data_IF_308939872709
#
_entry.id   IF_308939872709
#
_cell.length_a   1.000
_cell.length_b   1.000
_cell.length_c   1.000
_cell.angle_alpha   90.00
_cell.angle_beta   90.00
_cell.angle_gamma   90.00
#
_symmetry.space_group_name_H-M   'P 1'
#
loop_
_entity.id
_entity.type
_entity.pdbx_description
1 polymer ?
#
# COMPACT_ATOMS: atom_id res chain seq x y z
N UNK A 1 55.09 49.90 -18.27
CA UNK A 1 54.67 48.55 -18.73
C UNK A 1 53.19 49.09 -19.35
N UNK A 2 52.72 48.21 -20.18
CA UNK A 2 51.26 48.62 -20.55
C UNK A 2 49.86 48.68 -19.47
N UNK A 3 49.13 49.13 -19.53
CA UNK A 3 48.03 48.82 -18.90
C UNK A 3 47.22 47.57 -18.35
N UNK A 4 46.76 47.06 -17.38
CA UNK A 4 46.13 45.76 -17.28
C UNK A 4 45.00 45.43 -18.16
N UNK A 5 44.68 44.39 -19.10
CA UNK A 5 43.46 44.13 -19.63
C UNK A 5 42.22 44.32 -18.97
N UNK A 6 41.06 45.04 -19.79
CA UNK A 6 39.49 45.46 -19.09
C UNK A 6 39.28 43.77 -18.14
N UNK A 7 38.39 43.91 -17.45
CA UNK A 7 38.02 42.29 -16.39
C UNK A 7 36.88 42.37 -18.25
N UNK A 8 36.96 40.72 -18.17
CA UNK A 8 35.80 39.76 -19.07
C UNK A 8 34.67 40.38 -18.49
N UNK A 9 33.31 40.12 -19.66
CA UNK A 9 31.88 41.04 -19.43
C UNK A 9 31.62 39.77 -18.67
N UNK A 10 30.40 40.54 -17.88
CA UNK A 10 29.89 39.42 -17.06
C UNK A 10 29.04 38.56 -18.03
N UNK A 11 28.91 37.08 -17.61
CA UNK A 11 28.13 35.76 -18.68
C UNK A 11 26.51 36.85 -18.95
N UNK A 12 26.15 36.08 -19.89
CA UNK A 12 24.89 37.05 -20.00
C UNK A 12 23.55 36.19 -19.09
N UNK A 13 22.38 37.08 -18.58
CA UNK A 13 21.82 36.03 -18.14
C UNK A 13 21.12 35.36 -18.70
N UNK A 14 20.74 33.73 -18.16
CA UNK A 14 20.15 32.44 -18.29
C UNK A 14 18.58 32.82 -19.45
N UNK A 15 18.67 32.59 -20.39
CA UNK A 15 17.50 32.54 -21.10
C UNK A 15 15.95 32.84 -20.26
N UNK A 16 15.14 33.49 -20.63
CA UNK A 16 13.67 33.96 -20.46
C UNK A 16 13.10 32.71 -19.99
N UNK A 17 12.98 31.87 -20.88
CA UNK A 17 12.84 30.36 -21.11
C UNK A 17 13.04 29.37 -19.78
N UNK A 18 14.17 29.51 -19.56
CA UNK A 18 14.66 28.55 -18.55
C UNK A 18 13.82 29.01 -17.11
N UNK A 19 13.74 30.25 -16.83
CA UNK A 19 12.78 30.47 -15.84
C UNK A 19 11.54 30.28 -15.73
N UNK A 20 11.01 30.46 -16.15
CA UNK A 20 9.38 30.18 -16.64
C UNK A 20 9.52 28.28 -17.15
N UNK A 21 10.40 28.09 -17.53
CA UNK A 21 10.10 26.50 -17.50
C UNK A 21 10.16 25.57 -15.78
N UNK A 22 11.19 26.57 -15.17
CA UNK A 22 11.50 25.94 -13.70
C UNK A 22 10.02 26.58 -12.50
N UNK A 23 9.82 28.01 -13.01
CA UNK A 23 8.46 28.07 -12.70
C UNK A 23 7.49 27.24 -13.12
N UNK A 24 7.39 26.87 -14.04
CA UNK A 24 5.86 25.92 -14.70
C UNK A 24 5.98 24.51 -13.32
N UNK A 25 7.43 24.14 -13.74
CA UNK A 25 7.68 22.83 -13.19
C UNK A 25 6.86 23.16 -11.59
N UNK A 26 8.08 23.97 -10.83
CA UNK A 26 7.30 24.16 -9.46
C UNK A 26 5.63 24.65 -9.19
N UNK A 27 5.29 25.47 -9.86
CA UNK A 27 3.48 25.16 -9.85
C UNK A 27 2.81 23.68 -9.89
N UNK A 28 3.26 23.02 -10.85
CA UNK A 28 3.10 21.71 -11.08
C UNK A 28 3.27 20.12 -9.99
N UNK A 29 4.58 20.41 -9.37
CA UNK A 29 4.96 19.63 -7.91
C UNK A 29 3.90 20.25 -7.14
N UNK A 30 3.72 21.88 -6.55
CA UNK A 30 2.83 22.07 -5.62
C UNK A 30 1.57 21.82 -5.77
N UNK A 31 1.01 21.93 -7.02
CA UNK A 31 -0.04 21.50 -7.17
C UNK A 31 -0.10 19.72 -6.99
N UNK A 32 0.33 19.03 -7.00
CA UNK A 32 0.67 17.68 -6.97
C UNK A 32 0.58 17.18 -5.10
N UNK A 33 1.56 18.19 -4.72
CA UNK A 33 1.32 18.19 -3.56
C UNK A 33 0.21 18.54 -2.78
N UNK A 34 -0.34 19.45 -3.15
CA UNK A 34 -2.10 20.12 -2.26
C UNK A 34 -2.66 18.71 -3.13
N UNK A 35 -2.85 18.55 -3.99
CA UNK A 35 -4.15 17.32 -4.90
C UNK A 35 -3.74 16.02 -3.81
N UNK A 36 -2.69 15.78 -3.71
CA UNK A 36 -2.27 14.68 -2.84
C UNK A 36 -2.19 14.50 -1.14
N UNK A 37 -2.24 15.84 -1.09
CA UNK A 37 -2.05 16.28 1.23
C UNK A 37 -3.01 14.93 1.70
N UNK A 38 -3.56 14.47 1.46
CA UNK A 38 -4.25 13.42 2.46
C UNK A 38 -3.12 12.11 2.80
N UNK A 39 -2.71 11.81 2.20
CA UNK A 39 -1.67 10.57 2.29
C UNK A 39 -0.03 11.14 2.20
N UNK A 40 0.46 12.11 1.06
CA UNK A 40 1.73 12.63 0.77
C UNK A 40 2.28 13.04 2.21
N UNK A 41 1.46 14.05 2.87
CA UNK A 41 1.88 14.19 3.99
C UNK A 41 2.09 13.89 5.24
N UNK A 42 1.15 13.29 5.39
CA UNK A 42 1.81 12.08 6.67
C UNK A 42 3.03 11.10 5.97
N UNK A 43 2.79 10.47 4.74
CA UNK A 43 4.01 9.81 4.55
C UNK A 43 5.29 10.26 4.29
N UNK A 44 5.75 11.57 4.18
CA UNK A 44 6.49 12.60 3.61
C UNK A 44 7.45 13.05 5.44
N UNK A 45 6.44 12.89 6.17
CA UNK A 45 6.90 13.28 7.38
C UNK A 45 7.23 12.25 7.85
N UNK A 46 6.30 10.93 7.79
CA UNK A 46 7.01 9.70 8.38
C UNK A 46 8.17 9.50 8.10
N UNK A 47 8.65 9.13 6.77
CA UNK A 47 9.54 8.78 6.07
C UNK A 47 10.75 9.71 6.97
N UNK A 48 10.97 10.96 6.98
CA UNK A 48 11.93 12.24 7.22
C UNK A 48 12.18 11.50 8.88
N UNK A 49 10.78 11.46 9.55
CA UNK A 49 11.16 11.49 10.92
C UNK A 49 11.83 9.72 11.24
N UNK A 50 11.52 8.42 10.52
CA UNK A 50 12.34 7.28 10.20
C UNK A 50 13.63 7.30 9.74
N UNK A 51 13.84 8.30 9.12
CA UNK A 51 15.73 8.25 8.61
C UNK A 51 16.01 9.45 9.62
N UNK A 52 15.73 9.81 10.24
CA UNK A 52 16.33 10.64 11.25
C UNK A 52 16.67 9.65 12.76
N UNK A 53 15.42 8.72 12.96
CA UNK A 53 15.70 7.85 14.06
C UNK A 53 16.52 6.78 14.19
N UNK A 54 16.32 6.00 12.90
CA UNK A 54 17.28 5.07 12.31
C UNK A 54 18.84 5.42 12.45
N UNK A 55 19.04 6.89 12.49
CA UNK A 55 20.33 7.50 12.28
C UNK A 55 20.95 7.69 13.73
N UNK A 56 19.83 7.93 14.60
CA UNK A 56 20.28 8.29 16.03
C UNK A 56 19.94 7.46 17.09
N UNK A 57 18.28 6.72 17.52
CA UNK A 57 18.00 6.07 17.87
C UNK A 57 17.56 4.81 17.95
N UNK A 58 17.24 4.42 16.52
CA UNK A 58 16.78 3.08 15.82
C UNK A 58 15.71 3.28 16.02
N UNK A 59 14.96 2.36 15.57
CA UNK A 59 13.72 1.48 16.01
C UNK A 59 12.17 1.96 15.01
N UNK A 60 11.25 1.34 15.40
CA UNK A 60 10.14 1.33 15.47
C UNK A 60 9.17 2.88 15.47
N UNK A 61 7.75 3.41 14.50
CA UNK A 61 7.54 4.12 15.22
C UNK A 61 7.10 4.59 16.72
N UNK A 62 6.64 3.47 17.04
CA UNK A 62 6.10 3.17 18.77
C UNK A 62 7.22 3.27 19.74
N UNK A 63 7.93 3.46 19.41
CA UNK A 63 9.65 3.91 20.10
C UNK A 63 10.13 5.11 19.98
N UNK A 64 9.27 5.52 19.12
CA UNK A 64 10.37 7.27 18.92
C UNK A 64 9.66 7.67 20.41
N UNK A 65 9.83 9.19 20.62
CA UNK A 65 9.61 9.77 21.94
C UNK A 65 7.75 10.05 21.96
N UNK A 66 7.57 9.60 23.02
CA UNK A 66 6.18 9.95 23.16
C UNK A 66 5.55 10.68 22.27
N UNK A 67 5.69 12.17 22.15
CA UNK A 67 4.96 13.31 21.52
C UNK A 67 4.67 12.74 19.86
N UNK A 68 6.11 12.32 19.45
CA UNK A 68 5.51 11.95 17.77
C UNK A 68 5.37 10.94 17.54
N UNK A 69 5.36 9.53 18.59
CA UNK A 69 4.58 8.36 17.98
C UNK A 69 3.09 8.51 18.63
N UNK A 70 3.00 9.61 19.49
CA UNK A 70 1.15 9.77 19.63
C UNK A 70 0.92 11.11 18.26
N UNK A 71 1.55 11.74 17.63
CA UNK A 71 1.13 12.56 17.24
C UNK A 71 0.70 14.23 17.17
N UNK A 72 1.17 14.66 18.52
CA UNK A 72 0.97 15.63 19.44
C UNK A 72 0.58 16.41 18.15
N UNK A 73 0.33 17.57 18.10
CA UNK A 73 0.18 18.95 17.22
C UNK A 73 1.56 19.93 17.19
N UNK A 74 1.72 19.89 18.55
CA UNK A 74 2.88 20.69 18.62
C UNK A 74 3.92 20.03 18.45
N UNK A 75 4.08 18.67 19.02
CA UNK A 75 5.62 18.24 18.10
C UNK A 75 5.73 18.08 16.87
N UNK A 76 4.45 17.54 16.02
CA UNK A 76 4.19 17.52 14.31
C UNK A 76 4.96 18.85 13.84
N UNK A 77 4.54 19.99 14.52
CA UNK A 77 4.93 21.63 13.81
C UNK A 77 6.24 21.88 14.00
N UNK A 78 6.59 21.44 15.28
CA UNK A 78 8.20 21.19 15.61
C UNK A 78 9.35 20.88 14.78
N UNK A 79 8.91 19.59 14.59
CA UNK A 79 9.46 18.49 13.71
C UNK A 79 9.25 18.68 12.58
N UNK A 80 8.16 19.38 12.16
CA UNK A 80 8.24 19.22 10.35
C UNK A 80 9.02 20.93 9.90
N UNK A 81 9.22 21.91 11.06
CA UNK A 81 10.18 22.56 10.69
C UNK A 81 11.42 22.15 10.75
N UNK A 82 11.77 21.63 11.63
CA UNK A 82 13.42 20.88 11.65
C UNK A 82 13.50 20.26 10.51
N UNK A 83 12.78 19.28 10.16
CA UNK A 83 12.85 18.17 9.26
C UNK A 83 12.41 18.85 7.46
N UNK A 84 11.81 20.03 7.60
CA UNK A 84 11.51 20.78 6.51
C UNK A 84 12.25 20.65 4.73
N UNK A 85 13.72 20.31 5.09
CA UNK A 85 13.93 19.52 3.53
C UNK A 85 14.02 18.08 3.50
N UNK A 86 14.06 17.35 4.52
CA UNK A 86 13.85 15.88 4.20
C UNK A 86 12.39 15.69 3.83
N UNK A 87 11.49 16.49 4.84
CA UNK A 87 9.57 16.07 3.87
C UNK A 87 9.53 16.66 2.27
N UNK A 88 10.14 18.09 1.87
CA UNK A 88 10.10 18.02 0.77
C UNK A 88 10.70 17.03 -0.35
N UNK A 89 12.18 16.96 0.24
CA UNK A 89 12.66 15.90 -0.40
C UNK A 89 12.03 14.41 -0.95
N UNK A 90 11.36 13.80 0.55
CA UNK A 90 10.24 12.73 0.32
C UNK A 90 9.20 13.06 -0.90
N UNK A 91 8.28 14.08 -0.85
CA UNK A 91 7.61 14.80 -1.09
C UNK A 91 7.78 15.13 -2.94
N UNK A 92 8.68 15.60 -3.33
CA UNK A 92 9.56 15.56 -4.51
C UNK A 92 10.04 14.23 -4.90
N UNK A 93 9.99 12.78 -4.74
CA UNK A 93 10.81 11.91 -4.99
C UNK A 93 8.87 11.32 -5.59
N UNK A 94 8.24 11.31 -4.33
CA UNK A 94 6.71 11.09 -4.92
C UNK A 94 6.25 11.55 -6.39
N UNK A 95 6.24 12.89 -6.36
CA UNK A 95 6.49 13.77 -7.72
C UNK A 95 6.59 13.43 -8.58
N UNK A 96 8.20 13.05 -8.61
CA UNK A 96 9.10 12.48 -9.73
C UNK A 96 8.36 11.25 -9.98
N UNK A 97 8.09 9.60 -9.29
CA UNK A 97 7.85 8.72 -9.56
C UNK A 97 6.25 8.85 -9.95
N UNK A 98 5.27 10.00 -9.49
CA UNK A 98 4.05 9.46 -10.67
C UNK A 98 4.01 10.21 -11.81
N UNK A 99 4.74 11.66 -11.86
CA UNK A 99 4.90 11.93 -13.38
C UNK A 99 5.64 10.64 -14.31
N UNK A 100 6.72 10.16 -14.11
CA UNK A 100 7.23 8.82 -14.39
C UNK A 100 6.62 8.14 -14.99
N UNK A 101 5.63 7.46 -14.18
CA UNK A 101 4.75 5.77 -13.70
C UNK A 101 3.50 6.59 -14.54
N UNK A 102 3.11 7.34 -14.22
CA UNK A 102 1.96 7.75 -15.04
C UNK A 102 2.49 7.89 -17.00
N UNK A 103 3.42 8.41 -17.13
CA UNK A 103 4.15 8.37 -18.52
C UNK A 103 4.22 7.29 -18.68
N UNK A 104 4.43 5.90 -18.36
CA UNK A 104 4.39 4.21 -18.65
C UNK A 104 3.60 4.17 -18.42
N UNK A 105 2.86 4.17 -17.51
CA UNK A 105 1.23 3.37 -18.02
C UNK A 105 0.71 3.98 -19.08
N UNK A 106 0.28 4.61 -19.48
CA UNK A 106 0.11 5.75 -20.72
C UNK A 106 0.24 5.17 -21.78
N UNK A 107 1.85 5.24 -21.68
CA UNK A 107 2.61 4.46 -22.90
C UNK A 107 2.11 2.85 -23.14
N UNK A 108 1.82 2.41 -22.56
CA UNK A 108 1.52 0.62 -21.90
C UNK A 108 0.24 1.06 -22.37
N UNK A 109 -0.71 1.46 -22.01
CA UNK A 109 -2.51 1.53 -22.22
C UNK A 109 -2.54 2.07 -23.58
N UNK A 110 -1.82 2.95 -24.37
CA UNK A 110 -1.55 3.38 -26.00
C UNK A 110 -1.58 2.06 -26.82
N UNK A 111 -0.93 0.84 -26.15
CA UNK A 111 -0.70 0.22 -26.92
C UNK A 111 -1.47 -1.75 -26.72
N UNK A 112 -2.56 -1.09 -25.87
CA UNK A 112 -3.63 -1.85 -25.25
C UNK A 112 -2.76 -3.01 -23.90
N UNK A 113 -1.87 -2.32 -23.43
CA UNK A 113 -1.23 -3.54 -22.28
C UNK A 113 -1.90 -2.60 -20.95
N UNK A 114 -2.65 -3.68 -20.43
CA UNK A 114 -3.15 -3.15 -18.80
C UNK A 114 -1.74 -3.41 -18.24
N UNK A 115 -1.91 -2.38 -16.66
CA UNK A 115 -1.13 -2.84 -16.03
C UNK A 115 -2.06 -3.17 -14.53
N UNK A 116 -1.25 -4.48 -13.91
CA UNK A 116 -1.95 -5.17 -12.77
C UNK A 116 -1.14 -4.84 -11.77
N UNK A 117 -1.74 -3.90 -10.49
CA UNK A 117 -0.77 -3.93 -9.33
C UNK A 117 -1.38 -4.39 -8.23
N UNK A 118 -0.64 -4.48 -7.55
CA UNK A 118 -1.30 -5.37 -6.24
C UNK A 118 -1.18 -4.75 -4.88
N UNK A 119 -2.13 -5.12 -4.17
CA UNK A 119 -2.37 -4.21 -2.51
C UNK A 119 -2.75 -5.13 -1.32
N UNK A 120 -1.75 -5.51 -0.80
CA UNK A 120 -2.05 -6.30 0.77
C UNK A 120 -3.43 -6.23 0.92
N UNK A 121 -4.19 -6.82 1.52
CA UNK A 121 -5.13 -6.36 2.84
C UNK A 121 -4.80 -6.22 3.89
N UNK A 122 -3.55 -6.47 4.52
CA UNK A 122 -3.17 -5.81 5.52
C UNK A 122 -1.78 -5.03 5.20
N UNK A 123 -1.60 -3.64 6.27
CA UNK A 123 -0.59 -3.03 5.86
C UNK A 123 0.88 -3.13 7.12
N UNK A 124 1.70 -3.16 6.61
CA UNK A 124 2.97 -2.72 7.78
C UNK A 124 2.75 -2.31 9.03
N UNK A 125 3.25 -2.89 9.71
CA UNK A 125 3.11 -1.94 11.53
C UNK A 125 4.14 -0.71 11.35
N UNK A 126 4.98 -1.14 10.88
CA UNK A 126 6.39 0.16 10.60
C UNK A 126 6.00 1.12 9.49
N UNK A 127 4.93 1.40 9.31
CA UNK A 127 4.08 2.06 7.97
C UNK A 127 3.67 3.34 8.52
N UNK A 128 3.60 4.56 7.28
CA UNK A 128 2.92 5.84 7.86
C UNK A 128 1.59 5.85 7.82
N UNK A 129 0.73 4.45 7.11
CA UNK A 129 -0.33 4.43 7.07
C UNK A 129 -0.93 4.10 9.00
N UNK A 130 -0.05 3.03 9.31
CA UNK A 130 -0.34 2.98 10.80
C UNK A 130 -0.24 3.66 11.56
N UNK A 131 1.13 4.73 11.60
CA UNK A 131 1.06 5.47 12.67
C UNK A 131 0.48 6.83 12.05
N UNK A 132 -0.28 7.18 11.14
CA UNK A 132 -0.86 8.30 10.77
C UNK A 132 -2.62 7.86 11.03
N UNK A 133 -3.15 7.18 11.68
CA UNK A 133 -4.12 6.34 11.33
C UNK A 133 -4.63 5.45 12.75
N UNK A 134 -3.65 5.59 13.42
CA UNK A 134 -3.62 4.37 14.88
C UNK A 134 -4.55 4.09 15.32
N UNK A 135 -5.87 4.96 15.03
CA UNK A 135 -7.25 4.43 15.46
C UNK A 135 -7.88 3.73 15.31
N UNK A 136 -7.62 3.43 13.49
CA UNK A 136 -8.14 1.92 12.96
C UNK A 136 -7.80 0.95 12.75
N UNK A 137 -7.20 0.88 14.00
CA UNK A 137 -5.96 -0.63 14.27
C UNK A 137 -6.15 -0.89 15.41
N UNK A 138 -5.98 -2.51 15.54
CA UNK A 138 -6.08 -2.65 17.20
C UNK A 138 -4.39 -2.65 17.93
N UNK A 139 -4.20 -1.74 18.49
CA UNK A 139 -3.34 -0.81 19.03
C UNK A 139 -3.42 -0.92 20.59
N UNK A 140 -2.42 -1.35 21.59
CA UNK A 140 -2.31 -0.80 22.93
C UNK A 140 -2.06 0.53 22.67
N UNK A 141 -2.17 1.53 24.32
CA UNK A 141 -1.77 2.42 24.61
C UNK A 141 -0.33 2.63 24.22
N UNK A 142 0.68 2.04 24.32
CA UNK A 142 1.75 2.23 23.67
C UNK A 142 2.53 2.40 22.32
N UNK A 143 1.44 2.04 21.38
CA UNK A 143 1.23 2.03 20.03
C UNK A 143 1.46 0.35 19.64
N UNK A 144 2.09 -0.52 20.30
CA UNK A 144 2.21 -1.58 19.96
C UNK A 144 1.19 -2.68 19.57
N UNK A 145 1.09 -3.91 18.42
CA UNK A 145 -0.51 -4.33 18.46
C UNK A 145 -0.53 -5.15 19.25
N UNK A 146 -1.87 -5.45 19.52
CA UNK A 146 -2.97 -6.16 20.58
C UNK A 146 -3.00 -7.52 19.61
N UNK A 147 -3.17 -7.43 18.75
CA UNK A 147 -3.36 -8.33 17.97
C UNK A 147 -2.68 -8.33 16.85
N UNK A 148 -2.02 -9.64 15.43
CA UNK A 148 -1.57 -9.47 14.49
C UNK A 148 -2.18 -10.36 13.42
N UNK A 149 -2.07 -10.13 12.06
CA UNK A 149 -2.49 -10.76 10.93
C UNK A 149 -1.78 -12.42 11.19
N UNK A 150 -1.83 -13.37 10.05
CA UNK A 150 -1.81 -14.36 9.56
C UNK A 150 -2.66 -15.48 9.06
N UNK A 151 -2.07 -16.55 8.90
CA UNK A 151 -2.71 -17.53 8.51
C UNK A 151 -2.09 -18.91 9.42
N UNK A 152 -3.58 -19.76 10.12
CA UNK A 152 -3.39 -20.87 11.14
C UNK A 152 -2.33 -21.55 10.18
N UNK A 153 -1.85 -22.75 10.81
CA UNK A 153 -0.97 -24.29 10.15
C UNK A 153 -1.88 -24.75 9.34
N UNK A 154 -1.02 -25.31 8.21
CA UNK A 154 -1.65 -25.97 7.24
C UNK A 154 -0.90 -26.97 6.35
N UNK A 155 -0.51 -27.75 5.49
CA UNK A 155 0.13 -28.67 5.11
C UNK A 155 1.10 -27.76 4.67
N UNK A 156 1.44 -27.06 4.07
CA UNK A 156 2.55 -26.23 3.94
C UNK A 156 3.58 -25.35 5.15
N UNK A 157 3.01 -25.39 5.75
CA UNK A 157 3.32 -24.45 7.45
C UNK A 157 2.74 -25.03 8.48
N UNK A 158 3.73 -26.24 9.70
CA UNK A 158 3.35 -26.39 11.02
C UNK A 158 3.33 -25.64 11.58
N UNK A 159 3.30 -24.76 11.76
CA UNK A 159 3.36 -23.40 12.53
C UNK A 159 2.35 -22.32 11.80
N UNK A 160 1.88 -22.48 10.89
CA UNK A 160 0.89 -21.50 10.19
C UNK A 160 2.08 -20.13 9.66
N UNK A 161 1.37 -19.18 9.39
CA UNK A 161 2.49 -17.60 8.87
C UNK A 161 1.67 -16.93 9.70
N UNK A 162 3.04 -16.29 10.75
CA UNK A 162 2.57 -15.06 11.65
C UNK A 162 3.30 -13.83 10.72
N UNK A 163 2.50 -13.13 10.24
CA UNK A 163 2.80 -11.95 9.59
C UNK A 163 2.94 -10.48 10.20
N UNK A 164 2.09 -10.37 11.38
CA UNK A 164 2.89 -9.40 12.26
C UNK A 164 2.23 -8.22 11.75
N UNK A 165 1.21 -7.98 10.88
CA UNK A 165 0.82 -6.77 10.77
C UNK A 165 -0.35 -6.82 11.15
N UNK A 166 -0.78 -4.81 12.29
CA UNK A 166 -1.79 -4.95 12.72
C UNK A 166 -3.32 -5.18 12.41
N UNK A 167 -4.21 -5.81 12.65
CA UNK A 167 -5.13 -5.50 12.32
C UNK A 167 -6.40 -4.42 12.60
N UNK A 168 -7.53 -4.32 11.35
CA UNK A 168 -8.50 -3.24 11.59
C UNK A 168 -9.18 -3.45 12.39
N UNK A 169 -9.63 -2.30 12.82
CA UNK A 169 -10.94 -1.63 13.50
C UNK A 169 -11.98 -1.55 13.15
N UNK A 170 -12.82 -2.86 12.23
CA UNK A 170 -13.70 -2.48 10.78
C UNK A 170 -15.04 -1.94 11.15
N UNK A 171 -15.43 -2.08 12.20
CA UNK A 171 -16.26 -1.43 12.90
C UNK A 171 -16.27 0.04 13.11
N UNK A 172 -15.48 0.46 13.38
CA UNK A 172 -14.76 2.05 13.58
C UNK A 172 -15.21 2.69 12.05
N UNK A 173 -14.19 1.98 11.08
CA UNK A 173 -14.18 2.14 9.35
C UNK A 173 -15.29 2.22 9.34
N UNK A 174 -16.36 1.22 9.50
CA UNK A 174 -17.48 1.35 8.99
C UNK A 174 -18.17 2.46 9.21
N UNK A 175 -18.03 3.20 9.86
CA UNK A 175 -18.94 4.28 10.25
C UNK A 175 -18.66 5.38 9.87
N UNK A 176 -17.71 5.52 8.90
CA UNK A 176 -17.46 6.85 7.99
C UNK A 176 -17.20 6.00 6.81
N UNK A 177 -18.05 4.98 6.09
CA UNK A 177 -18.22 4.47 5.14
C UNK A 177 -17.22 4.01 4.43
N UNK A 178 -16.17 3.01 5.23
CA UNK A 178 -14.57 3.27 4.80
C UNK A 178 -13.67 3.97 4.05
N UNK A 179 -13.46 5.73 4.33
CA UNK A 179 -13.15 6.30 4.20
C UNK A 179 -11.96 6.28 3.75
N UNK A 180 -10.85 5.65 5.21
CA UNK A 180 -9.70 4.93 4.31
C UNK A 180 -9.10 4.14 3.09
N UNK A 181 -10.08 3.63 3.19
CA UNK A 181 -9.99 2.47 2.20
C UNK A 181 -10.40 2.64 1.38
N UNK A 182 -11.42 3.75 1.06
CA UNK A 182 -11.70 4.07 -0.47
C UNK A 182 -10.41 5.08 -0.95
N UNK A 183 -9.84 5.72 -0.31
CA UNK A 183 -8.83 6.72 -0.29
C UNK A 183 -7.24 5.72 -1.00
N UNK A 184 -7.67 4.63 -0.16
CA UNK A 184 -6.37 3.51 -0.74
C UNK A 184 -6.50 3.16 -1.85
N UNK A 185 -7.95 2.14 -2.15
CA UNK A 185 -8.32 1.95 -3.54
C UNK A 185 -7.90 2.99 -4.89
N UNK A 186 -8.62 3.97 -4.57
CA UNK A 186 -8.23 5.02 -5.29
C UNK A 186 -7.20 5.46 -6.06
N UNK A 187 -6.01 5.60 -4.82
CA UNK A 187 -4.77 5.51 -5.36
C UNK A 187 -4.23 4.54 -5.97
N UNK A 188 -4.47 3.42 -5.60
CA UNK A 188 -4.22 1.97 -6.13
C UNK A 188 -4.65 1.70 -8.08
N UNK A 189 -5.69 2.45 -8.27
CA UNK A 189 -6.46 2.63 -9.64
C UNK A 189 -5.73 3.92 -10.22
N UNK A 190 -5.16 4.69 -9.46
CA UNK A 190 -4.83 5.52 -10.26
C UNK A 190 -3.13 5.16 -10.94
N UNK A 191 -2.75 4.41 -10.35
CA UNK A 191 -1.25 3.25 -10.49
C UNK A 191 -1.66 2.57 -11.47
N UNK A 192 -2.36 2.06 -11.30
CA UNK A 192 -3.01 0.60 -12.25
C UNK A 192 -4.06 0.56 -12.86
N UNK A 193 -4.30 -0.22 -13.93
CA UNK A 193 -5.26 -0.44 -14.83
C UNK A 193 -6.65 -1.38 -13.70
N UNK A 194 -5.73 -2.29 -13.46
CA UNK A 194 -6.97 -3.79 -12.20
C UNK A 194 -5.77 -3.78 -11.19
N UNK A 195 -6.21 -4.03 -10.10
CA UNK A 195 -5.54 -4.21 -9.13
C UNK A 195 -5.84 -6.02 -8.27
N UNK A 196 -4.87 -6.47 -7.93
CA UNK A 196 -4.95 -7.51 -7.20
C UNK A 196 -5.11 -7.41 -5.98
N UNK A 197 -6.52 -7.86 -4.95
CA UNK A 197 -6.15 -7.64 -3.64
C UNK A 197 -5.49 -8.95 -3.09
N UNK A 198 -4.30 -9.29 -2.19
CA UNK A 198 -3.92 -10.39 -1.85
C UNK A 198 -4.42 -10.66 -0.92
N UNK A 199 -4.48 -11.74 -0.24
CA UNK A 199 -5.58 -12.44 0.30
C UNK A 199 -7.08 -12.19 1.00
N UNK A 200 -7.45 -12.17 -0.20
CA UNK A 200 -9.15 -11.68 -0.32
C UNK A 200 -9.82 -12.39 0.57
N UNK A 201 -10.18 -13.59 1.21
CA UNK A 201 -10.44 -14.52 1.98
C UNK A 201 -10.44 -13.28 3.26
N UNK A 202 -9.87 -12.86 3.69
CA UNK A 202 -9.55 -11.87 4.81
C UNK A 202 -10.72 -10.63 4.97
N UNK A 203 -11.30 -10.56 3.77
CA UNK A 203 -12.66 -9.93 3.84
C UNK A 203 -14.10 -10.46 4.37
N UNK A 204 -14.26 -11.84 4.13
CA UNK A 204 -14.88 -12.48 5.04
C UNK A 204 -14.86 -13.12 6.17
N UNK A 205 -13.41 -13.80 6.16
CA UNK A 205 -12.78 -14.04 7.47
C UNK A 205 -11.36 -14.12 7.44
N UNK A 206 -10.70 -13.38 8.78
CA UNK A 206 -9.45 -13.66 9.03
C UNK A 206 -8.88 -14.42 10.32
N UNK A 207 -7.61 -14.76 10.08
CA UNK A 207 -6.66 -15.45 11.10
C UNK A 207 -6.57 -14.45 12.05
N UNK A 208 -6.62 -14.31 13.26
CA UNK A 208 -6.44 -12.69 14.24
C UNK A 208 -5.09 -14.28 15.55
N UNK A 209 -3.64 -13.40 15.52
CA UNK A 209 -3.35 -14.21 16.80
C UNK A 209 -2.66 -13.35 17.61
N UNK A 210 -2.60 -13.73 18.51
CA UNK A 210 -2.63 -12.60 19.83
C UNK A 210 -0.76 -12.16 19.26
N UNK A 211 -0.77 -10.95 20.00
CA UNK A 211 0.68 -10.04 19.49
C UNK A 211 1.85 -10.67 20.10
N UNK A 212 1.69 -11.59 21.27
CA UNK A 212 2.65 -12.14 22.50
C UNK A 212 2.88 -13.08 21.82
N UNK A 213 2.49 -13.93 20.74
CA UNK A 213 2.84 -15.21 20.14
C UNK A 213 3.41 -15.55 19.01
N UNK A 214 4.17 -16.25 19.48
CA UNK A 214 5.62 -16.16 17.92
C UNK A 214 4.93 -16.79 16.87
N UNK A 215 4.28 -17.80 16.92
CA UNK A 215 4.08 -18.69 15.64
C UNK A 215 2.42 -18.43 15.76
N UNK A 216 1.63 -18.72 14.45
CA UNK A 216 0.47 -18.61 13.74
C UNK A 216 -0.59 -19.60 14.68
N UNK A 217 0.06 -20.63 15.27
CA UNK A 217 -0.64 -21.82 15.96
C UNK A 217 -1.90 -21.48 17.21
N UNK A 218 -1.58 -20.29 17.83
CA UNK A 218 -2.74 -19.63 18.88
C UNK A 218 -3.28 -18.47 17.99
N UNK A 219 -4.38 -19.37 17.60
CA UNK A 219 -5.42 -18.14 17.10
C UNK A 219 -6.90 -18.47 17.21
N UNK A 220 -7.48 -17.40 16.06
CA UNK A 220 -8.79 -17.22 15.91
C UNK A 220 -9.76 -17.06 14.71
N UNK A 221 -10.60 -17.52 13.75
CA UNK A 221 -10.89 -16.50 12.92
C UNK A 221 -12.18 -15.60 13.66
N UNK A 222 -11.92 -14.81 12.74
CA UNK A 222 -12.78 -13.08 12.86
C UNK A 222 -13.02 -12.90 11.62
N UNK A 223 -14.31 -12.88 11.89
CA UNK A 223 -15.38 -12.15 10.70
C UNK A 223 -14.94 -10.82 10.38
N UNK A 224 -14.52 -10.67 8.87
CA UNK A 224 -14.31 -9.41 8.09
C UNK A 224 -15.61 -8.64 7.87
N UNK A 225 -15.43 -7.49 7.21
CA UNK A 225 -16.51 -6.82 7.05
C UNK A 225 -17.45 -7.28 5.76
N UNK A 226 -17.13 -8.33 5.04
CA UNK A 226 -17.57 -8.63 3.73
C UNK A 226 -18.65 -7.78 2.92
N UNK A 227 -20.01 -7.91 2.49
CA UNK A 227 -20.31 -7.53 1.86
C UNK A 227 -20.55 -6.09 1.53
N UNK A 228 -20.65 -5.59 3.30
CA UNK A 228 -21.12 -3.99 3.09
C UNK A 228 -19.89 -2.88 3.12
N UNK A 229 -18.49 -3.74 2.93
CA UNK A 229 -17.54 -2.93 2.82
C UNK A 229 -17.14 -2.86 1.14
N UNK A 230 -17.74 -4.04 0.16
CA UNK A 230 -17.39 -3.37 -1.05
C UNK A 230 -18.62 -2.75 -1.63
N UNK A 231 -19.76 -3.11 -0.95
CA UNK A 231 -20.95 -2.30 -1.39
C UNK A 231 -20.36 -0.61 -1.61
N UNK A 232 -20.08 -0.08 -0.15
CA UNK A 232 -19.25 1.20 -0.20
C UNK A 232 -18.31 1.35 -1.02
N UNK A 233 -17.39 0.38 -1.64
CA UNK A 233 -16.44 0.74 -1.94
C UNK A 233 -17.07 0.99 -3.58
N UNK A 234 -18.07 -0.14 -4.23
CA UNK A 234 -19.20 0.52 -5.38
C UNK A 234 -19.48 1.86 -5.44
N UNK A 235 -20.30 2.03 -4.42
CA UNK A 235 -20.93 3.19 -3.99
C UNK A 235 -19.83 4.79 -4.07
N UNK A 236 -18.46 4.38 -3.65
CA UNK A 236 -17.43 5.91 -3.53
C UNK A 236 -16.99 5.67 -4.87
N UNK A 237 -16.60 4.85 -5.40
CA UNK A 237 -15.39 4.47 -6.45
C UNK A 237 -16.37 4.54 -7.67
N UNK A 238 -17.49 3.64 -7.75
CA UNK A 238 -17.87 3.16 -9.05
C UNK A 238 -17.43 1.60 -8.93
N UNK A 239 -17.08 1.18 -11.03
CA UNK A 239 -17.08 -0.41 -11.20
C UNK A 239 -15.15 -0.52 -10.56
N UNK A 240 -15.43 -1.80 -9.94
CA UNK A 240 -13.84 -1.89 -8.90
C UNK A 240 -13.32 -2.51 -9.75
N UNK A 241 -12.31 -2.42 -10.76
CA UNK A 241 -11.54 -3.39 -11.50
C UNK A 241 -10.58 -4.44 -10.23
N UNK A 242 -10.91 -5.03 -9.56
CA UNK A 242 -10.30 -6.18 -8.74
C UNK A 242 -10.36 -7.50 -8.98
N UNK A 243 -9.02 -8.16 -8.59
CA UNK A 243 -8.95 -9.65 -9.02
C UNK A 243 -8.93 -9.54 -7.39
N UNK A 244 -9.60 -10.96 -7.34
CA UNK A 244 -9.12 -11.52 -6.11
C UNK A 244 -8.34 -12.63 -5.98
N UNK A 245 -7.29 -12.27 -5.05
CA UNK A 245 -6.27 -13.76 -4.59
C UNK A 245 -7.10 -14.59 -3.58
N UNK A 246 -7.61 -15.53 -4.00
CA UNK A 246 -8.69 -16.64 -3.45
C UNK A 246 -7.90 -17.78 -3.78
N UNK A 247 -6.43 -18.26 -2.82
CA UNK A 247 -5.34 -18.81 -3.28
C UNK A 247 -5.44 -19.76 -1.76
N UNK A 248 -5.53 -21.12 -1.45
CA UNK A 248 -5.24 -21.55 0.15
C UNK A 248 -6.40 -22.20 0.75
N UNK A 249 -7.06 -22.10 1.94
CA UNK A 249 -8.32 -22.17 2.37
C UNK A 249 -9.25 -21.64 1.71
N UNK A 250 -9.81 -21.98 0.99
CA UNK A 250 -11.36 -21.01 0.42
C UNK A 250 -12.86 -22.09 0.70
N UNK A 251 -13.42 -21.14 1.60
CA UNK A 251 -15.09 -21.39 2.17
C UNK A 251 -15.57 -20.77 1.22
N UNK A 252 -17.30 -21.47 1.18
CA UNK A 252 -18.20 -21.25 0.18
C UNK A 252 -18.45 -19.65 0.28
N UNK A 253 -18.17 -19.47 1.89
CA UNK A 253 -18.57 -17.74 1.76
C UNK A 253 -17.87 -16.65 0.98
N UNK A 254 -16.46 -17.37 1.11
CA UNK A 254 -15.31 -16.31 0.11
C UNK A 254 -15.94 -16.57 -0.85
N UNK A 255 -16.25 -17.27 -1.83
CA UNK A 255 -16.63 -18.22 -3.25
C UNK A 255 -17.66 -17.17 -3.28
N UNK A 256 -18.89 -16.76 -2.50
CA UNK A 256 -20.04 -16.27 -2.88
C UNK A 256 -19.94 -14.45 -2.72
N UNK A 257 -19.06 -14.72 -1.68
CA UNK A 257 -18.39 -12.85 -1.72
C UNK A 257 -17.44 -12.34 -2.48
N UNK A 258 -16.66 -13.63 -3.52
CA UNK A 258 -16.34 -12.75 -4.93
C UNK A 258 -16.76 -12.74 -5.98
N UNK A 259 -18.17 -13.46 -6.21
CA UNK A 259 -18.90 -13.91 -7.25
C UNK A 259 -19.94 -13.26 -6.96
N UNK A 260 -20.15 -12.48 -6.04
CA UNK A 260 -21.39 -11.13 -5.68
C UNK A 260 -20.97 -10.23 -6.61
N UNK A 261 -19.21 -9.72 -6.35
CA UNK A 261 -18.88 -8.27 -6.86
C UNK A 261 -18.33 -8.44 -8.17
N UNK A 262 -18.45 -9.82 -8.93
CA UNK A 262 -17.83 -10.07 -9.78
C UNK A 262 -16.66 -10.36 -9.98
N UNK A 263 -15.70 -10.10 -9.30
CA UNK A 263 -14.27 -10.42 -9.26
C UNK A 263 -13.90 -11.55 -9.57
N UNK A 264 -12.61 -11.56 -10.84
CA UNK A 264 -12.04 -12.74 -10.84
C UNK A 264 -11.19 -13.22 -9.74
N UNK A 265 -11.37 -14.68 -9.51
CA UNK A 265 -10.39 -15.21 -8.75
C UNK A 265 -8.99 -15.81 -9.44
N UNK A 266 -7.92 -16.47 -8.54
CA UNK A 266 -6.84 -16.52 -9.18
C UNK A 266 -6.64 -17.74 -9.03
N UNK A 267 -5.89 -18.68 -10.27
CA UNK A 267 -5.58 -19.76 -10.42
C UNK A 267 -3.77 -20.02 -10.30
N UNK A 268 -3.10 -20.62 -9.92
CA UNK A 268 -1.75 -21.29 -10.21
C UNK A 268 -1.49 -21.41 -11.29
N UNK A 269 -1.35 -21.96 -12.78
CA UNK A 269 -1.30 -22.76 -13.94
C UNK A 269 -0.43 -23.91 -13.45
N UNK A 270 0.86 -23.61 -12.68
CA UNK A 270 1.86 -24.58 -11.87
C UNK A 270 0.68 -25.99 -11.75
N UNK A 271 0.29 -25.57 -10.59
CA UNK A 271 -0.43 -26.80 -9.89
C UNK A 271 -1.90 -27.61 -10.62
N UNK A 272 -1.77 -27.20 -12.30
CA UNK A 272 -2.81 -27.90 -12.93
C UNK A 272 -2.02 -28.77 -13.22
N UNK A 273 -0.64 -29.43 -13.45
CA UNK A 273 0.20 -30.13 -13.66
C UNK A 273 0.64 -31.64 -12.99
N UNK A 274 -0.53 -31.47 -11.53
CA UNK A 274 -0.15 -32.76 -10.46
C UNK A 274 -1.32 -33.98 -11.26
N UNK A 275 -1.48 -34.11 -12.73
CA UNK A 275 -1.56 -35.61 -12.83
C UNK A 275 -3.03 -35.43 -12.92
N UNK A 276 -4.26 -35.20 -12.59
CA UNK A 276 -5.44 -35.26 -11.93
C UNK A 276 -6.58 -34.62 -12.95
N UNK A 277 -7.04 -35.37 -13.98
CA UNK A 277 -7.99 -34.93 -15.55
C UNK A 277 -8.99 -33.51 -14.84
N UNK A 278 -9.11 -33.62 -13.48
CA UNK A 278 -10.26 -33.11 -12.81
C UNK A 278 -10.16 -31.21 -12.09
N UNK A 279 -8.46 -31.22 -12.36
CA UNK A 279 -8.10 -30.42 -11.49
C UNK A 279 -8.38 -28.80 -11.65
N UNK A 280 -9.39 -28.42 -10.78
CA UNK A 280 -10.15 -27.34 -10.59
C UNK A 280 -8.76 -26.24 -11.07
N UNK A 281 -7.73 -26.61 -10.95
CA UNK A 281 -6.57 -25.66 -11.73
C UNK A 281 -6.09 -25.09 -13.33
N UNK A 282 -6.81 -26.74 -14.00
CA UNK A 282 -7.52 -26.69 -15.46
C UNK A 282 -7.78 -25.55 -16.29
N UNK A 283 -7.50 -25.25 -17.36
CA UNK A 283 -8.36 -23.64 -17.78
C UNK A 283 -9.69 -24.39 -18.05
N UNK A 284 -9.93 -25.19 -18.74
CA UNK A 284 -11.02 -25.76 -19.03
C UNK A 284 -11.77 -26.26 -18.38
N UNK A 285 -11.56 -26.45 -16.53
CA UNK A 285 -12.20 -26.93 -15.76
C UNK A 285 -12.90 -25.38 -14.78
N UNK A 286 -12.11 -24.86 -15.34
CA UNK A 286 -12.32 -23.42 -14.41
C UNK A 286 -14.49 -22.69 -15.01
N UNK A 287 -15.11 -22.41 -13.60
CA UNK A 287 -16.16 -21.98 -14.18
C UNK A 287 -15.99 -20.26 -13.97
N UNK A 288 -15.99 -19.78 -14.55
CA UNK A 288 -16.20 -18.09 -14.79
C UNK A 288 -15.20 -17.61 -15.06
N UNK A 289 -15.32 -16.48 -14.80
CA UNK A 289 -13.87 -15.45 -14.94
C UNK A 289 -12.87 -16.23 -14.14
N UNK A 290 -11.45 -16.23 -14.31
CA UNK A 290 -10.43 -16.78 -13.53
C UNK A 290 -9.02 -16.05 -14.73
N UNK A 291 -8.30 -15.61 -13.53
CA UNK A 291 -7.41 -15.00 -13.36
C UNK A 291 -5.84 -16.22 -13.70
N UNK A 292 -5.44 -16.69 -14.73
CA UNK A 292 -4.54 -17.51 -14.65
C UNK A 292 -2.89 -16.89 -14.28
N UNK A 293 -2.43 -17.55 -13.07
CA UNK A 293 -1.23 -16.87 -12.69
C UNK A 293 0.07 -17.46 -13.44
N UNK A 294 0.59 -17.07 -14.09
CA UNK A 294 2.41 -18.43 -14.37
C UNK A 294 2.93 -17.81 -13.30
N UNK A 295 3.34 -18.49 -12.25
CA UNK A 295 4.64 -17.88 -11.43
C UNK A 295 6.05 -18.69 -11.85
N UNK A 296 6.96 -17.38 -12.40
CA UNK A 296 7.85 -17.56 -12.99
C UNK A 296 8.93 -17.67 -11.50
N UNK A 297 9.13 -18.89 -11.20
CA UNK A 297 10.26 -19.08 -10.73
C UNK A 297 11.39 -18.27 -10.25
N UNK A 298 11.16 -17.15 -10.03
CA UNK A 298 12.56 -16.21 -9.14
C UNK A 298 12.52 -17.36 -7.89
N UNK A 299 13.31 -17.22 -7.65
CA UNK A 299 13.14 -17.60 -6.20
C UNK A 299 13.30 -15.98 -5.23
N UNK A 300 12.98 -15.33 -5.32
CA UNK A 300 12.97 -14.49 -4.13
C UNK A 300 12.35 -14.82 -3.14
N UNK A 301 13.22 -14.65 -2.14
CA UNK A 301 12.77 -14.89 -0.36
C UNK A 301 11.32 -13.70 -0.46
N UNK A 302 10.05 -13.97 -0.22
CA UNK A 302 9.32 -12.99 0.04
C UNK A 302 10.11 -12.54 1.59
N UNK A 303 11.12 -11.30 1.52
CA UNK A 303 11.02 -10.73 2.82
C UNK A 303 10.81 -9.04 2.40
N UNK A 304 10.00 -8.86 3.09
CA UNK A 304 9.60 -8.20 4.17
C UNK A 304 10.16 -6.51 3.48
N UNK A 305 9.00 -6.31 2.56
CA UNK A 305 9.32 -4.87 2.38
C UNK A 305 7.78 -3.71 3.26
#
# INVERSE_FOLDING_TARGET
>A
PPPPPPPPPPPPPPPTHTLFRRQRQMCIRDRFCNEQANWLDDFAMFMALKNYHLQHEGGVWNTWPNEIARRQPEAIARWSEKLANEIRMHKFFQYLFFNQWLELKTYANDRGILIIGDIPIFVAFDSADVWANSERFSLNEDGSPTVVAGVPPDYFSETGQRWGNPLYKWHEMSQDNYSWWTARLQMSFTQADIVRIDHFRGFDAYWEIPAEEETAVIGKWIKGPGQSFFEAMEENLGELPLIAEDLGVITPEVVALRDRFHFPGMKILQFAFGGERNSLFLPHNSSGKTFFHLNQFFPFPFQHF
#
